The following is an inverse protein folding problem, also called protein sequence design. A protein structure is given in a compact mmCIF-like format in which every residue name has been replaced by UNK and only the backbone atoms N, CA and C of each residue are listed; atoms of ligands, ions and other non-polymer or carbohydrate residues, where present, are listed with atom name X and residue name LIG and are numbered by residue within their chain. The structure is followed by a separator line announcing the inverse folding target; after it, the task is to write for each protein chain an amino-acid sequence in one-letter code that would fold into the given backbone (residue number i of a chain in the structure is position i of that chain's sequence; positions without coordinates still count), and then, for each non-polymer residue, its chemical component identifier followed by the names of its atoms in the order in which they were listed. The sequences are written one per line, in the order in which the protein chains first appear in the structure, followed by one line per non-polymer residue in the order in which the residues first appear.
data_IF_584066874975
#
_entry.id   IF_584066874975
#
_cell.length_a   1.000
_cell.length_b   1.000
_cell.length_c   1.000
_cell.angle_alpha   90.00
_cell.angle_beta   90.00
_cell.angle_gamma   90.00
#
_symmetry.space_group_name_H-M   'P 1'
#
loop_
_entity.id
_entity.type
_entity.pdbx_description
1 polymer ?
#
# COMPACT_ATOMS: atom_id res chain seq x y z
N UNK A 1 -8.34 -27.65 -5.01
CA UNK A 1 -8.27 -27.08 -3.73
C UNK A 1 -8.46 -25.74 -3.43
N UNK A 2 -9.07 -25.00 -2.96
CA UNK A 2 -9.27 -23.92 -2.95
C UNK A 2 -8.09 -23.47 -1.03
N UNK A 3 -7.12 -23.25 -1.98
CA UNK A 3 -6.11 -21.93 -0.57
C UNK A 3 -7.08 -21.36 0.12
N UNK A 4 -7.60 -21.54 1.24
CA UNK A 4 -8.45 -20.54 1.64
C UNK A 4 -6.57 -19.70 2.69
N UNK A 5 -6.81 -18.67 1.47
CA UNK A 5 -6.45 -17.12 1.88
C UNK A 5 -6.32 -17.06 2.90
N UNK A 6 -5.65 -16.10 4.46
CA UNK A 6 -6.25 -15.94 5.63
C UNK A 6 -6.35 -14.44 5.04
N UNK A 7 -7.99 -13.79 5.44
CA UNK A 7 -8.56 -12.72 5.54
C UNK A 7 -7.14 -11.80 5.60
N UNK A 8 -7.03 -10.57 4.63
CA UNK A 8 -6.41 -9.16 4.55
C UNK A 8 -6.33 -8.76 6.10
N UNK A 9 -4.95 -8.20 6.88
CA UNK A 9 -5.04 -7.54 7.75
C UNK A 9 -4.95 -6.08 7.76
N UNK A 10 -6.03 -5.69 8.43
CA UNK A 10 -6.33 -3.85 8.25
C UNK A 10 -5.54 -3.15 9.05
N UNK A 11 -4.73 -1.69 8.74
CA UNK A 11 -3.89 -1.30 9.29
C UNK A 11 -4.81 -0.48 10.16
N UNK A 12 -4.39 0.56 11.16
CA UNK A 12 -5.71 1.22 11.56
C UNK A 12 -6.15 2.24 11.04
N UNK A 13 -7.00 3.29 10.88
CA UNK A 13 -6.95 4.46 10.67
C UNK A 13 -6.62 5.62 11.99
N UNK A 14 -5.57 6.69 11.20
CA UNK A 14 -5.39 7.13 12.71
C UNK A 14 -5.51 8.91 12.03
N UNK A 15 -5.36 8.84 10.61
CA UNK A 15 -5.60 9.95 10.18
C UNK A 15 -6.85 10.58 9.87
N UNK A 16 -7.61 11.60 10.64
CA UNK A 16 -9.25 11.91 10.45
C UNK A 16 -8.80 12.42 9.14
N UNK A 17 -9.85 12.88 8.80
CA UNK A 17 -10.39 13.33 7.02
C UNK A 17 -10.01 14.75 6.66
N UNK A 18 -10.22 15.75 7.77
CA UNK A 18 -10.12 16.94 7.74
C UNK A 18 -9.08 17.24 8.23
N UNK A 19 -7.81 16.77 8.58
CA UNK A 19 -6.54 16.54 8.91
C UNK A 19 -5.59 16.00 7.31
N UNK A 20 -6.19 15.01 6.60
CA UNK A 20 -5.55 14.54 5.52
C UNK A 20 -5.94 15.46 4.35
N UNK A 21 -7.48 16.00 4.22
CA UNK A 21 -7.80 17.32 3.20
C UNK A 21 -6.90 18.40 3.38
N UNK A 22 -6.65 19.05 4.89
CA UNK A 22 -5.61 19.58 4.72
C UNK A 22 -4.66 19.64 4.24
N UNK A 23 -3.73 18.51 4.27
CA UNK A 23 -2.57 18.38 3.97
C UNK A 23 -2.90 18.31 2.63
N UNK A 24 -3.12 17.46 2.23
CA UNK A 24 -3.39 17.12 0.16
C UNK A 24 -4.00 18.68 -0.07
N UNK A 25 -5.26 19.21 0.19
CA UNK A 25 -4.73 20.93 -0.24
C UNK A 25 -3.47 21.56 -0.13
N UNK A 26 -2.72 21.51 0.73
CA UNK A 26 -1.24 22.23 0.70
C UNK A 26 -0.14 21.07 -0.01
N UNK A 27 -0.67 20.06 -0.77
CA UNK A 27 0.21 19.57 -1.56
C UNK A 27 -0.12 19.95 -3.00
N UNK A 28 -1.51 20.66 -3.28
CA UNK A 28 -2.19 21.25 -4.77
C UNK A 28 -3.27 20.40 -4.71
N UNK A 29 -3.98 19.43 -3.83
CA UNK A 29 -4.83 18.54 -4.74
C UNK A 29 -6.24 19.70 -4.22
N UNK A 30 -6.86 19.15 -5.26
CA UNK A 30 -8.42 19.75 -5.52
C UNK A 30 -9.59 19.03 -5.67
N UNK A 31 -9.02 17.67 -5.26
CA UNK A 31 -9.54 16.33 -4.94
C UNK A 31 -9.14 15.69 -4.15
N UNK A 32 -10.48 14.67 -3.66
CA UNK A 32 -10.05 13.82 -2.36
C UNK A 32 -10.40 12.90 -2.41
N UNK A 33 -10.06 11.85 -1.46
CA UNK A 33 -10.88 10.48 -1.76
C UNK A 33 -9.97 9.53 -0.66
N UNK A 34 -10.94 9.10 0.24
CA UNK A 34 -10.50 7.61 1.20
C UNK A 34 -10.46 6.75 0.13
N UNK A 35 -9.31 6.05 0.51
CA UNK A 35 -8.88 4.70 -0.27
C UNK A 35 -8.56 3.46 0.79
N UNK A 36 -8.59 2.43 0.44
CA UNK A 36 -7.58 1.20 1.02
C UNK A 36 -6.85 0.55 -0.03
N UNK A 37 -5.63 0.31 0.43
CA UNK A 37 -4.65 -0.27 -0.78
C UNK A 37 -4.12 -1.76 -0.30
N UNK A 38 -4.56 -2.62 -0.71
CA UNK A 38 -4.17 -4.26 -0.40
C UNK A 38 -2.32 -3.80 -0.94
N UNK A 39 -1.84 -4.46 0.09
CA UNK A 39 -0.06 -4.55 -0.01
C UNK A 39 0.18 -6.33 -0.04
N UNK A 40 0.98 -7.05 -0.06
CA UNK A 40 1.60 -8.10 0.16
C UNK A 40 3.00 -8.08 1.43
N UNK A 41 2.21 -8.67 2.63
CA UNK A 41 3.64 -8.57 3.74
C UNK A 41 4.57 -9.60 3.70
N UNK A 42 6.16 -9.20 3.80
CA UNK A 42 6.98 -10.11 3.54
C UNK A 42 7.78 -10.38 5.07
N UNK A 43 7.95 -11.16 5.84
CA UNK A 43 8.88 -11.08 6.79
C UNK A 43 10.17 -10.71 6.92
N UNK A 44 10.69 -10.15 7.66
CA UNK A 44 12.24 -9.18 7.64
C UNK A 44 12.60 -9.43 9.26
N UNK A 45 13.55 -10.64 8.72
CA UNK A 45 14.48 -10.92 10.19
C UNK A 45 13.89 -11.59 10.96
N UNK A 46 13.98 -11.97 11.75
CA UNK A 46 14.02 -12.31 13.81
C UNK A 46 14.39 -11.28 14.79
N UNK A 47 13.25 -11.84 15.39
CA UNK A 47 13.94 -11.23 16.74
C UNK A 47 13.99 -12.49 17.53
N UNK A 48 14.34 -11.53 19.25
CA UNK A 48 14.81 -12.82 19.74
C UNK A 48 13.48 -13.91 20.29
N UNK A 49 12.35 -13.86 19.92
CA UNK A 49 11.27 -14.57 20.18
C UNK A 49 10.92 -14.93 18.83
N UNK A 50 12.18 -15.56 18.22
CA UNK A 50 11.38 -15.90 16.62
C UNK A 50 10.52 -15.52 16.07
N UNK A 51 10.14 -14.44 15.94
CA UNK A 51 8.98 -13.59 15.30
C UNK A 51 9.58 -12.60 14.44
N UNK A 52 9.17 -11.83 12.88
CA UNK A 52 9.41 -11.11 12.23
C UNK A 52 9.53 -9.79 13.37
N UNK A 53 11.06 -9.53 12.61
CA UNK A 53 11.60 -8.36 13.53
C UNK A 53 11.18 -6.88 12.36
N UNK A 54 10.21 -7.38 11.29
CA UNK A 54 10.09 -5.82 10.75
C UNK A 54 9.01 -7.12 9.49
N UNK A 55 8.48 -5.99 8.34
CA UNK A 55 7.86 -6.25 7.24
C UNK A 55 8.13 -5.45 6.47
N UNK A 56 8.22 -6.14 5.11
CA UNK A 56 8.53 -5.87 3.90
C UNK A 56 6.64 -5.79 2.95
N UNK A 57 6.10 -4.33 2.99
CA UNK A 57 4.95 -4.21 1.95
C UNK A 57 4.99 -3.86 0.31
N UNK A 58 4.87 -5.02 0.18
CA UNK A 58 4.94 -4.66 -1.48
C UNK A 58 3.54 -5.38 -2.49
N UNK A 59 3.88 -3.83 -4.05
CA UNK A 59 2.70 -4.53 -4.47
C UNK A 59 3.31 -4.89 -6.03
N UNK A 60 2.83 -5.46 -6.84
CA UNK A 60 3.22 -6.18 -7.97
C UNK A 60 4.11 -4.78 -9.00
N UNK A 61 3.20 -4.09 -8.77
CA UNK A 61 3.29 -2.84 -9.60
C UNK A 61 4.39 -1.56 -9.08
N UNK A 62 4.44 -1.38 -7.60
CA UNK A 62 5.15 -0.57 -7.34
C UNK A 62 6.72 -0.83 -7.40
N UNK A 63 7.66 0.84 -7.97
CA UNK A 63 8.86 0.46 -8.03
C UNK A 63 9.25 0.47 -6.61
N UNK A 64 9.05 0.43 -5.63
CA UNK A 64 9.93 0.59 -4.33
C UNK A 64 8.91 -0.10 -3.00
N UNK A 65 9.63 -0.90 -2.21
CA UNK A 65 8.41 -1.50 -1.06
C UNK A 65 8.37 -0.57 0.01
N UNK A 66 7.61 -0.70 0.82
CA UNK A 66 7.29 -0.07 2.32
C UNK A 66 8.22 -0.88 3.42
N UNK A 67 9.44 -0.24 4.12
CA UNK A 67 9.64 -0.87 5.31
C UNK A 67 8.75 -0.52 6.51
N UNK A 68 8.06 -1.55 7.25
CA UNK A 68 7.38 -1.79 8.22
C UNK A 68 7.98 -2.60 9.80
N UNK A 69 8.33 -1.27 10.49
CA UNK A 69 9.05 -2.15 11.46
C UNK A 69 8.99 -2.73 12.88
N UNK A 70 6.92 -2.40 13.25
CA UNK A 70 6.22 -2.60 13.65
C UNK A 70 5.91 -3.98 13.48
N UNK A 71 4.94 -4.81 14.67
CA UNK A 71 4.71 -5.76 14.45
C UNK A 71 3.27 -5.62 13.30
N UNK A 72 2.53 -6.68 12.73
CA UNK A 72 1.14 -5.88 11.92
C UNK A 72 0.11 -6.71 13.06
N UNK A 73 0.46 -7.50 14.22
CA UNK A 73 -0.37 -7.65 15.35
C UNK A 73 -1.85 -6.61 15.91
N UNK A 74 -1.28 -5.35 15.30
CA UNK A 74 -2.35 -4.04 15.61
C UNK A 74 -3.61 -4.11 14.38
N UNK A 75 -3.29 -4.86 13.50
CA UNK A 75 -4.01 -4.66 12.33
C UNK A 75 -5.30 -5.86 12.78
N UNK A 76 -6.68 -5.14 12.87
CA UNK A 76 -7.75 -6.12 12.86
C UNK A 76 -7.94 -6.84 11.92
N UNK A 77 -8.07 -7.92 11.84
CA UNK A 77 -9.36 -8.44 10.67
C UNK A 77 -10.04 -7.60 9.91
N UNK A 78 -10.65 -7.28 8.52
CA UNK A 78 -10.98 -6.39 8.05
C UNK A 78 -12.66 -6.40 8.37
N UNK A 79 -13.42 -5.71 9.26
CA UNK A 79 -14.48 -5.87 9.47
C UNK A 79 -14.84 -4.44 8.04
N UNK A 80 -15.80 -5.91 7.59
CA UNK A 80 -16.47 -4.37 6.34
C UNK A 80 -16.66 -3.12 6.29
N UNK A 81 -15.54 -2.16 6.36
CA UNK A 81 -15.41 -0.84 6.66
C UNK A 81 -15.82 0.07 5.49
N UNK A 82 -16.68 0.59 5.44
CA UNK A 82 -17.43 1.75 4.98
C UNK A 82 -16.18 2.80 4.52
N UNK A 83 -15.11 2.11 3.92
CA UNK A 83 -14.46 3.15 2.69
C UNK A 83 -14.62 2.61 1.28
N UNK A 84 -15.09 3.78 0.42
CA UNK A 84 -15.98 3.91 -1.02
C UNK A 84 -14.56 3.10 -1.97
N UNK A 85 -13.41 3.12 -1.81
CA UNK A 85 -12.72 2.81 -3.10
C UNK A 85 -11.56 2.07 -2.15
N UNK A 86 -11.43 0.84 -2.78
CA UNK A 86 -10.76 -0.72 -2.80
C UNK A 86 -9.78 -0.69 -3.67
N UNK A 87 -8.29 -0.52 -3.51
CA UNK A 87 -7.43 -1.08 -4.36
C UNK A 87 -6.88 -2.30 -4.00
N UNK A 88 -7.66 -3.51 -4.84
CA UNK A 88 -7.02 -5.02 -4.81
C UNK A 88 -5.71 -5.15 -5.47
N UNK A 89 -4.36 -6.05 -4.81
CA UNK A 89 -3.66 -6.70 -5.54
C UNK A 89 -4.29 -7.99 -5.73
N UNK A 90 -4.62 -8.07 -6.93
CA UNK A 90 -5.10 -9.63 -6.96
C UNK A 90 -4.39 -10.81 -6.16
N UNK A 91 -2.59 -10.43 -6.50
CA UNK A 91 -1.59 -11.57 -6.20
C UNK A 91 -0.19 -10.90 -5.73
N UNK A 92 0.08 -11.63 -4.80
CA UNK A 92 1.12 -11.80 -4.07
C UNK A 92 2.27 -11.52 -5.34
N UNK A 93 3.30 -10.68 -5.19
CA UNK A 93 4.60 -10.50 -5.75
C UNK A 93 5.51 -11.64 -6.12
N UNK A 94 5.87 -11.92 -6.99
CA UNK A 94 6.78 -12.90 -7.34
C UNK A 94 7.81 -12.98 -6.43
N UNK A 95 8.70 -13.89 -6.17
CA UNK A 95 9.91 -14.30 -5.01
C UNK A 95 11.00 -13.32 -5.61
N UNK A 96 11.00 -13.11 -7.00
CA UNK A 96 12.10 -12.33 -7.94
C UNK A 96 11.74 -11.15 -7.65
N UNK A 97 10.52 -10.51 -7.49
CA UNK A 97 9.98 -9.07 -7.54
C UNK A 97 10.35 -8.66 -5.96
N UNK A 98 10.23 -9.14 -5.05
CA UNK A 98 10.53 -9.26 -3.70
C UNK A 98 12.02 -9.16 -3.25
N UNK A 99 12.53 -10.28 -4.29
CA UNK A 99 13.73 -9.61 -3.71
C UNK A 99 14.74 -8.24 -4.06
N UNK A 100 14.74 -8.31 -5.70
CA UNK A 100 14.33 -6.87 -6.19
C UNK A 100 13.98 -5.97 -5.25
N UNK A 101 12.73 -5.90 -4.89
CA UNK A 101 12.17 -4.38 -4.44
C UNK A 101 13.30 -4.55 -2.73
N UNK A 102 13.30 -5.63 -2.36
CA UNK A 102 14.61 -5.77 -0.74
C UNK A 102 15.90 -5.14 -1.02
N UNK A 103 16.12 -5.59 -1.87
CA UNK A 103 17.67 -5.33 -2.29
C UNK A 103 17.31 -3.30 -2.74
N UNK A 104 16.81 -3.08 -3.21
CA UNK A 104 16.69 -1.69 -3.32
C UNK A 104 16.50 -0.61 -1.97
N UNK A 105 15.79 -1.00 -0.80
CA UNK A 105 15.25 -0.33 -0.23
C UNK A 105 17.09 -0.77 1.11
N UNK A 106 17.35 -1.89 0.95
CA UNK A 106 19.09 -2.08 1.57
C UNK A 106 19.56 -1.67 1.07
N UNK A 107 20.05 -1.10 0.08
CA UNK A 107 20.92 0.26 -0.79
C UNK A 107 20.56 1.56 -0.26
N UNK A 108 19.39 1.70 -0.32
CA UNK A 108 19.04 3.12 0.16
C UNK A 108 19.41 3.42 2.15
N UNK A 109 19.53 2.38 2.56
CA UNK A 109 19.79 2.02 4.57
C UNK A 109 20.47 0.99 4.66
N UNK A 110 21.94 1.30 4.84
CA UNK A 110 23.52 0.86 4.92
C UNK A 110 22.71 -0.21 6.63
N UNK A 111 21.97 0.02 7.64
CA UNK A 111 21.71 -0.40 8.68
C UNK A 111 20.74 -1.80 8.43
N UNK A 112 19.84 -2.03 7.55
CA UNK A 112 19.48 -3.24 6.97
C UNK A 112 20.48 -4.28 6.37
N UNK A 113 21.24 -3.83 5.84
CA UNK A 113 22.42 -4.96 4.79
C UNK A 113 22.50 -6.25 5.39
N UNK A 114 22.16 -6.43 6.86
CA UNK A 114 22.33 -7.79 7.71
C UNK A 114 20.78 -8.70 7.76
N UNK A 115 19.88 -7.92 7.25
CA UNK A 115 18.46 -8.15 7.71
C UNK A 115 18.13 -9.21 6.17
N UNK A 116 17.73 -10.25 6.70
CA UNK A 116 17.19 -11.51 5.58
C UNK A 116 15.65 -11.02 5.17
N UNK A 117 15.50 -11.95 4.14
CA UNK A 117 13.77 -11.79 3.91
C UNK A 117 13.82 -13.22 4.75
N UNK A 118 12.46 -13.44 5.22
CA UNK A 118 12.10 -14.70 5.71
C UNK A 118 11.53 -15.66 5.23
N UNK A 119 11.57 -17.12 5.13
CA UNK A 119 10.46 -18.12 4.29
C UNK A 119 9.47 -17.77 5.04
N UNK A 120 8.55 -17.23 5.08
CA UNK A 120 7.12 -17.06 5.78
C UNK A 120 6.11 -17.06 4.61
N UNK A 121 4.90 -17.33 4.35
CA UNK A 121 4.08 -17.34 3.61
C UNK A 121 3.32 -15.55 4.20
N UNK A 122 3.61 -15.39 2.42
CA UNK A 122 3.35 -13.80 2.62
C UNK A 122 1.89 -13.45 2.89
N UNK A 123 1.69 -12.48 3.97
CA UNK A 123 0.37 -11.89 4.12
C UNK A 123 -0.11 -10.69 3.45
N UNK A 124 -1.66 -10.43 3.04
CA UNK A 124 -1.89 -9.35 2.52
C UNK A 124 -2.40 -8.50 3.81
N UNK A 125 -2.29 -7.35 3.27
CA UNK A 125 -2.28 -6.33 4.50
C UNK A 125 -3.00 -5.05 3.65
N UNK A 126 -4.13 -4.73 4.47
CA UNK A 126 -5.02 -3.32 3.77
C UNK A 126 -4.24 -2.20 4.28
N UNK A 127 -3.20 -1.10 4.04
CA UNK A 127 -3.14 -0.11 3.84
C UNK A 127 -4.26 0.97 3.85
N UNK A 128 -4.50 1.60 4.74
CA UNK A 128 -5.41 3.24 5.05
C UNK A 128 -4.33 4.26 4.11
N UNK A 129 -4.97 4.81 3.35
CA UNK A 129 -4.79 5.83 1.89
C UNK A 129 -5.81 6.83 2.04
N UNK A 130 -4.84 8.27 1.68
CA UNK A 130 -5.84 8.98 1.21
C UNK A 130 -5.47 9.71 -0.12
N UNK A 131 -5.96 9.20 -1.30
CA UNK A 131 -5.80 10.08 -2.12
C UNK A 131 -6.32 11.50 -2.40
N UNK A 132 -5.32 12.33 -3.20
CA UNK A 132 -5.11 13.98 -3.69
C UNK A 132 -4.83 13.90 -5.04
N UNK A 133 -6.18 14.95 -6.19
CA UNK A 133 -6.02 14.47 -7.25
C UNK A 133 -5.60 16.26 -7.77
N UNK A 134 -4.39 16.39 -8.13
CA UNK A 134 -3.79 18.06 -8.61
C UNK A 134 -4.39 17.85 -9.91
N UNK A 135 -5.42 19.33 -10.57
CA UNK A 135 -5.78 19.46 -11.58
C UNK A 135 -4.87 20.73 -12.41
N UNK A 136 -4.18 20.39 -13.29
CA UNK A 136 -2.79 21.19 -13.90
C UNK A 136 -4.26 21.66 -15.37
N UNK A 137 -4.51 22.98 -15.24
CA UNK A 137 -5.55 23.57 -16.39
C UNK A 137 -4.66 24.14 -17.10
N UNK A 138 -3.27 23.99 -17.49
CA UNK A 138 -2.38 24.39 -18.33
C UNK A 138 -1.87 23.77 -19.21
N UNK A 139 -1.74 22.09 -18.70
CA UNK A 139 -0.99 21.04 -19.49
C UNK A 139 -1.74 19.89 -18.90
N UNK A 140 -2.81 19.36 -19.15
CA UNK A 140 -3.76 18.32 -19.47
C UNK A 140 -3.16 17.46 -18.50
N UNK A 141 -2.06 17.82 -17.70
CA UNK A 141 -1.17 16.63 -16.53
C UNK A 141 -1.74 16.47 -15.29
N UNK A 142 -2.94 15.60 -14.86
CA UNK A 142 -3.54 15.05 -13.88
C UNK A 142 -2.48 14.46 -13.30
N UNK A 143 -2.00 15.08 -11.44
CA UNK A 143 -1.20 14.39 -10.16
C UNK A 143 -1.28 13.99 -9.29
N UNK A 144 -1.50 12.70 -8.89
CA UNK A 144 -2.09 12.14 -8.05
C UNK A 144 -0.67 12.56 -6.95
N UNK A 145 -1.53 12.46 -5.64
CA UNK A 145 -1.37 12.63 -4.62
C UNK A 145 -1.05 11.24 -3.56
N UNK A 146 -0.14 10.73 -2.66
CA UNK A 146 -1.08 9.63 -2.29
C UNK A 146 -0.71 9.46 -0.62
N UNK A 147 -1.36 9.46 0.78
CA UNK A 147 -0.82 9.92 1.75
C UNK A 147 -1.27 9.19 2.46
N UNK A 148 -0.45 8.60 3.34
CA UNK A 148 -0.66 7.43 4.66
C UNK A 148 -1.93 7.86 5.37
N UNK A 149 -2.94 6.77 5.60
CA UNK A 149 -3.89 6.94 6.61
C UNK A 149 -3.56 6.85 8.05
N UNK A 150 -2.60 6.70 8.29
CA UNK A 150 -1.49 6.06 9.69
C UNK A 150 -0.53 7.31 9.80
N UNK A 151 -0.24 7.77 9.38
CA UNK A 151 0.73 8.95 9.69
C UNK A 151 0.80 10.36 9.11
N UNK A 152 0.19 10.28 8.03
CA UNK A 152 -0.35 11.63 6.83
C UNK A 152 1.17 11.59 5.84
N UNK A 153 1.51 10.82 5.92
CA UNK A 153 3.04 11.09 5.32
C UNK A 153 2.62 10.55 3.83
N UNK A 154 3.55 11.36 2.89
CA UNK A 154 3.50 11.34 1.62
C UNK A 154 3.84 9.76 1.05
N UNK A 155 3.04 9.11 0.58
CA UNK A 155 4.24 7.81 -0.11
C UNK A 155 4.23 7.68 -1.49
N UNK A 156 5.33 8.80 -1.83
CA UNK A 156 5.24 8.19 -3.67
C UNK A 156 5.82 7.38 -3.92
N UNK A 157 6.14 6.23 -3.54
CA UNK A 157 6.61 4.77 -3.27
C UNK A 157 5.45 3.97 -3.88
N UNK A 158 4.09 4.69 -3.53
CA UNK A 158 2.79 3.61 -3.79
C UNK A 158 2.21 4.11 -5.01
N UNK A 159 2.87 5.30 -5.82
CA UNK A 159 1.89 5.88 -6.73
C UNK A 159 1.36 5.28 -7.71
N UNK A 160 2.78 4.44 -8.34
CA UNK A 160 2.16 3.50 -9.33
C UNK A 160 1.87 2.23 -8.99
N UNK A 161 1.64 2.09 -8.07
CA UNK A 161 0.69 0.80 -7.86
C UNK A 161 -0.92 1.58 -7.61
N UNK A 162 -0.99 2.56 -6.83
CA UNK A 162 -2.18 3.20 -7.11
C UNK A 162 -2.83 3.67 -7.80
N UNK A 163 -2.33 3.84 -9.24
CA UNK A 163 -2.58 4.56 -10.58
C UNK A 163 -2.62 3.20 -11.49
N UNK A 164 -2.13 2.28 -11.25
CA UNK A 164 -2.25 0.81 -11.84
C UNK A 164 -3.95 0.42 -11.52
N UNK A 165 -3.72 0.20 -10.06
CA UNK A 165 -5.68 -0.09 -9.81
C UNK A 165 -6.90 0.50 -10.04
N UNK A 166 -6.08 2.10 -9.65
CA UNK A 166 -7.30 3.13 -10.48
C UNK A 166 -7.81 2.82 -11.74
N UNK A 167 -6.56 2.10 -12.85
CA UNK A 167 -7.25 1.94 -13.95
C UNK A 167 -8.07 0.52 -14.48
N UNK A 168 -7.33 -0.12 -13.10
CA UNK A 168 -8.35 -1.86 -13.43
C UNK A 168 -9.95 -1.32 -13.30
N UNK A 169 -9.91 -0.52 -12.37
CA UNK A 169 -11.35 -0.21 -11.73
C UNK A 169 -12.48 0.35 -12.79
N UNK A 170 -11.23 1.71 -13.55
CA UNK A 170 -11.78 2.35 -14.82
C UNK A 170 -12.30 1.19 -15.65
N UNK A 171 -11.50 0.33 -16.29
CA UNK A 171 -11.35 -0.94 -17.06
C UNK A 171 -13.04 -1.61 -16.89
N UNK A 172 -12.66 -2.01 -15.83
CA UNK A 172 -14.10 -2.73 -15.07
C UNK A 172 -15.26 -2.19 -15.09
N UNK A 173 -15.40 -0.93 -14.53
CA UNK A 173 -16.48 0.31 -15.02
C UNK A 173 -17.17 0.36 -16.19
N UNK A 174 -16.05 0.51 -17.47
CA UNK A 174 -16.60 0.51 -18.88
C UNK A 174 -17.31 -1.03 -19.74
N UNK A 175 -16.52 -2.05 -18.71
CA UNK A 175 -16.76 -3.43 -19.70
C UNK A 175 -18.10 -3.60 -19.03
N UNK A 176 -18.73 -3.18 -18.06
CA UNK A 176 -19.87 -3.41 -17.14
C UNK A 176 -20.91 -2.51 -17.48
N UNK A 177 -20.55 -1.49 -18.18
CA UNK A 177 -21.86 -0.54 -18.83
C UNK A 177 -21.98 -0.95 -20.32
N UNK A 178 -20.98 -2.04 -20.84
CA UNK A 178 -21.30 -2.28 -22.48
C UNK A 178 -22.24 -3.51 -22.46
N UNK A 179 -22.43 -4.57 -21.11
CA UNK A 179 -23.06 -5.59 -20.90
C UNK A 179 -24.75 -5.44 -21.06
#
# INVERSE_FOLDING_TARGET
MHEAHPAPLSLPWHLDEDMAMYRLRRLGAETFEAASLMLWAHALGRDAHDHPAGWLLCHSRARRALLWPQSLSQAHEAEATTVSLRLAAASPPSAETVTRLWFWERMVARRHWRVALCEMSPRAVILPVWLGYVGTKARGRHRLVVLSGLSGEPLPVLKSAVLWELGQLADACENDASA
#
